data_IF_529479474479
#
_entry.id   IF_529479474479
#
_cell.length_a   1.000
_cell.length_b   1.000
_cell.length_c   1.000
_cell.angle_alpha   90.00
_cell.angle_beta   90.00
_cell.angle_gamma   90.00
#
_symmetry.space_group_name_H-M   'P 1'
#
loop_
_entity.id
_entity.type
_entity.pdbx_description
1 polymer ?
#
# COMPACT_ATOMS: atom_id res chain seq x y z
N UNK A 1 36.49 -9.15 -21.72
CA UNK A 1 34.93 -9.62 -21.75
C UNK A 1 34.45 -10.36 -20.30
N UNK A 2 33.73 -10.43 -19.52
CA UNK A 2 33.22 -11.17 -19.01
C UNK A 2 31.73 -12.16 -19.56
N UNK A 3 31.92 -13.81 -19.12
CA UNK A 3 30.98 -14.42 -19.54
C UNK A 3 29.71 -14.35 -18.80
N UNK A 4 28.91 -14.80 -19.71
CA UNK A 4 27.61 -14.82 -19.06
C UNK A 4 27.15 -15.98 -18.38
N UNK A 5 26.45 -16.07 -17.23
CA UNK A 5 26.43 -17.52 -16.54
C UNK A 5 24.66 -17.53 -16.97
N UNK A 6 24.13 -17.73 -18.24
CA UNK A 6 22.53 -18.11 -18.46
C UNK A 6 22.56 -19.79 -18.78
N UNK A 7 22.77 -20.60 -18.05
CA UNK A 7 22.76 -21.78 -17.85
C UNK A 7 21.74 -22.93 -17.21
N UNK A 8 20.90 -22.13 -16.32
CA UNK A 8 20.08 -22.58 -15.80
C UNK A 8 19.02 -21.46 -15.70
N UNK A 9 17.48 -22.53 -15.93
CA UNK A 9 16.41 -21.13 -15.91
C UNK A 9 16.12 -20.35 -14.58
N UNK A 10 17.20 -20.16 -13.56
CA UNK A 10 17.11 -19.21 -12.30
C UNK A 10 16.83 -17.74 -12.81
N UNK A 11 15.07 -17.98 -12.86
CA UNK A 11 14.86 -16.62 -12.59
C UNK A 11 14.94 -16.49 -10.96
N UNK A 12 15.86 -15.26 -10.71
CA UNK A 12 16.01 -15.13 -9.15
C UNK A 12 14.38 -14.37 -8.48
N UNK A 13 13.91 -15.40 -7.82
CA UNK A 13 13.05 -15.05 -6.99
C UNK A 13 12.95 -13.51 -6.58
N UNK A 14 11.58 -13.26 -6.36
CA UNK A 14 11.92 -11.84 -5.42
C UNK A 14 12.09 -12.16 -4.20
N UNK A 15 11.90 -12.82 -3.38
CA UNK A 15 12.68 -12.93 -2.33
C UNK A 15 13.98 -12.66 -1.75
N UNK A 16 14.62 -13.52 -3.09
CA UNK A 16 16.04 -13.57 -3.06
C UNK A 16 16.35 -12.04 -3.43
N UNK A 17 15.88 -11.29 -4.14
CA UNK A 17 16.22 -10.10 -4.78
C UNK A 17 15.76 -9.42 -3.30
N UNK A 18 14.87 -9.19 -2.40
CA UNK A 18 14.75 -8.54 -1.60
C UNK A 18 15.60 -8.82 -0.14
N UNK A 19 16.33 -10.11 0.05
CA UNK A 19 16.94 -10.28 1.15
C UNK A 19 18.52 -9.77 0.50
N UNK A 20 19.13 -9.78 -0.66
CA UNK A 20 20.38 -9.08 -0.85
C UNK A 20 19.98 -7.74 -1.17
N UNK A 21 18.98 -6.81 -1.12
CA UNK A 21 18.48 -5.73 -1.81
C UNK A 21 18.19 -5.01 -0.09
N UNK A 22 18.10 -5.90 0.73
CA UNK A 22 17.18 -5.21 1.88
C UNK A 22 15.64 -4.43 1.72
N UNK A 23 15.53 -4.37 0.62
CA UNK A 23 13.96 -4.25 -0.06
C UNK A 23 13.16 -5.11 -1.35
N UNK A 24 11.74 -4.66 -0.64
CA UNK A 24 10.76 -5.35 -1.41
C UNK A 24 10.38 -5.06 -3.19
N UNK A 25 10.89 -3.93 -3.18
CA UNK A 25 10.29 -3.30 -4.32
C UNK A 25 8.72 -3.29 -4.37
N UNK A 26 8.38 -3.42 -3.37
CA UNK A 26 6.80 -3.10 -3.21
C UNK A 26 5.92 -2.46 -2.60
N UNK A 27 4.92 -2.01 -2.80
CA UNK A 27 4.22 -0.44 -2.28
C UNK A 27 2.80 -1.57 -2.06
N UNK A 28 2.38 -1.15 -0.37
CA UNK A 28 1.10 -1.84 -0.02
C UNK A 28 -0.42 -1.60 -0.02
N UNK A 29 -1.26 -1.24 -0.48
CA UNK A 29 -2.58 -0.89 -0.21
C UNK A 29 -3.39 -1.66 0.50
N UNK A 30 -3.15 -1.12 1.56
CA UNK A 30 -3.98 -1.68 3.13
C UNK A 30 -5.37 -1.29 2.57
N UNK A 31 -6.40 -1.94 2.87
CA UNK A 31 -7.78 -0.97 2.81
C UNK A 31 -8.79 -2.29 3.16
N UNK A 32 -9.71 -1.89 3.81
CA UNK A 32 -11.32 -3.16 4.41
C UNK A 32 -11.50 -3.97 2.99
N UNK A 33 -11.92 -4.78 3.67
CA UNK A 33 -13.44 -5.72 2.85
C UNK A 33 -14.53 -5.41 3.33
N UNK A 34 -15.23 -4.98 2.61
CA UNK A 34 -16.80 -4.26 3.57
C UNK A 34 -17.48 -5.01 2.21
N UNK A 35 -18.37 -6.08 2.60
CA UNK A 35 -19.16 -6.60 1.97
C UNK A 35 -20.53 -5.90 1.68
N UNK A 36 -20.39 -4.58 2.12
CA UNK A 36 -21.61 -3.62 1.66
C UNK A 36 -21.30 -1.94 0.84
N UNK A 37 -20.27 -2.43 0.74
CA UNK A 37 -19.78 -0.87 -0.11
C UNK A 37 -20.90 -1.19 -1.49
N UNK A 38 -21.10 0.31 -1.70
CA UNK A 38 -21.99 1.14 -3.17
C UNK A 38 -21.28 0.19 -4.28
N UNK A 39 -21.80 0.11 -5.01
CA UNK A 39 -21.08 0.19 -6.73
C UNK A 39 -19.82 1.04 -6.74
N UNK A 40 -20.16 2.06 -6.39
CA UNK A 40 -19.40 3.57 -6.73
C UNK A 40 -18.18 3.42 -5.56
N UNK A 41 -18.25 3.08 -4.53
CA UNK A 41 -17.35 2.74 -3.85
C UNK A 41 -16.23 1.86 -4.42
N UNK A 42 -16.90 0.60 -4.89
CA UNK A 42 -15.60 -0.24 -5.73
C UNK A 42 -15.17 0.14 -6.77
N UNK A 43 -16.01 0.90 -8.04
CA UNK A 43 -15.51 1.54 -8.83
C UNK A 43 -14.35 2.67 -8.60
N UNK A 44 -14.60 3.18 -7.81
CA UNK A 44 -13.41 4.14 -6.43
C UNK A 44 -11.97 3.61 -6.84
N UNK A 45 -12.47 2.22 -5.69
CA UNK A 45 -11.17 1.55 -5.51
C UNK A 45 -10.63 0.85 -6.70
N UNK A 46 -10.94 0.27 -7.40
CA UNK A 46 -10.63 0.04 -8.82
C UNK A 46 -9.74 0.86 -9.68
N UNK A 47 -10.18 1.96 -9.48
CA UNK A 47 -10.03 3.49 -10.25
C UNK A 47 -8.09 3.89 -9.83
N UNK A 48 -8.21 3.94 -8.73
CA UNK A 48 -6.73 3.77 -7.76
C UNK A 48 -5.99 2.62 -7.71
N UNK A 49 -6.53 1.39 -7.54
CA UNK A 49 -5.58 0.00 -7.83
C UNK A 49 -4.82 0.61 -9.22
N UNK A 50 -6.04 0.89 -10.45
CA UNK A 50 -5.16 1.03 -11.84
C UNK A 50 -4.08 1.86 -12.04
N UNK A 51 -4.49 3.11 -11.37
CA UNK A 51 -3.35 4.67 -11.27
C UNK A 51 -1.98 3.89 -10.61
N UNK A 52 -2.18 3.50 -9.53
CA UNK A 52 -1.10 3.25 -8.42
C UNK A 52 -0.60 2.08 -9.51
N UNK A 53 -1.01 0.83 -10.11
CA UNK A 53 -0.10 0.20 -10.75
C UNK A 53 0.26 0.25 -11.87
N UNK A 54 -0.16 0.90 -13.10
CA UNK A 54 0.47 1.91 -13.42
C UNK A 54 2.06 2.77 -13.07
N UNK A 55 1.22 3.69 -12.22
CA UNK A 55 2.88 4.04 -11.77
C UNK A 55 3.94 3.93 -11.34
N UNK A 56 3.54 2.71 -10.39
CA UNK A 56 4.23 2.03 -9.75
C UNK A 56 5.08 0.49 -10.40
N UNK A 57 4.47 0.70 -11.81
CA UNK A 57 5.12 -0.36 -12.59
C UNK A 57 6.14 0.65 -13.34
N UNK A 58 5.80 1.77 -13.95
CA UNK A 58 6.87 2.83 -14.45
C UNK A 58 8.27 2.96 -13.61
N UNK A 59 8.06 2.43 -12.03
CA UNK A 59 9.54 2.91 -11.12
C UNK A 59 9.83 1.50 -11.09
N UNK A 60 9.31 0.28 -11.80
CA UNK A 60 9.59 -1.13 -11.02
C UNK A 60 9.70 -1.64 -9.85
N UNK A 61 8.52 -1.37 -9.47
CA UNK A 61 7.67 -0.93 -7.81
C UNK A 61 6.35 -2.36 -8.64
N UNK A 62 6.26 -3.10 -7.71
CA UNK A 62 4.93 -4.07 -7.73
C UNK A 62 3.58 -3.37 -6.76
N UNK A 63 2.44 -3.69 -7.37
CA UNK A 63 1.59 -2.73 -5.81
C UNK A 63 1.36 -4.39 -5.54
N UNK A 64 1.23 -4.57 -3.95
CA UNK A 64 0.37 -5.05 -3.40
C UNK A 64 -1.14 -4.96 -2.80
N UNK A 65 -1.77 -5.53 -2.62
CA UNK A 65 -3.30 -5.28 -2.14
C UNK A 65 -3.39 -6.24 -1.26
N UNK A 66 -3.81 -5.37 -0.07
CA UNK A 66 -3.73 -6.12 1.34
C UNK A 66 -5.07 -6.03 2.21
N UNK A 67 -6.37 -7.09 1.99
CA UNK A 67 -7.24 -6.73 1.76
C UNK A 67 -7.48 -6.90 4.12
N UNK A 68 -8.10 -5.95 5.06
CA UNK A 68 -8.51 -6.57 5.96
C UNK A 68 -9.54 -6.74 6.35
N UNK A 69 -10.77 -7.81 7.25
CA UNK A 69 -11.93 -7.63 7.58
C UNK A 69 -12.12 -7.23 9.33
N UNK A 70 -13.06 -7.22 9.39
CA UNK A 70 -13.26 -6.83 10.96
C UNK A 70 -13.05 -7.42 11.82
N UNK A 71 -12.49 -8.96 11.77
CA UNK A 71 -11.86 -9.62 12.40
C UNK A 71 -10.98 -9.34 13.42
N UNK A 72 -9.91 -8.61 12.69
CA UNK A 72 -8.66 -7.89 12.96
C UNK A 72 -9.15 -6.25 12.97
N UNK A 73 -8.68 -5.73 13.88
CA UNK A 73 -8.80 -3.95 14.44
C UNK A 73 -7.55 -3.40 13.35
N UNK A 74 -7.62 -2.53 12.41
CA UNK A 74 -7.27 -1.78 11.16
C UNK A 74 -5.64 -1.40 11.54
N UNK A 75 -5.07 -1.16 12.81
CA UNK A 75 -4.08 -1.03 13.29
C UNK A 75 -3.28 -2.42 13.59
N UNK A 76 -4.07 -3.15 14.30
CA UNK A 76 -3.39 -4.23 14.54
C UNK A 76 -2.54 -4.89 13.07
N UNK A 77 -3.92 -4.68 12.24
CA UNK A 77 -3.59 -5.55 10.82
C UNK A 77 -2.03 -4.63 10.41
N UNK A 78 -2.25 -3.46 10.19
CA UNK A 78 -1.31 -3.12 9.86
C UNK A 78 0.35 -2.88 10.50
N UNK A 79 0.42 -3.11 11.68
CA UNK A 79 1.20 -3.44 12.82
C UNK A 79 2.05 -4.87 11.74
N UNK A 80 1.06 -5.86 12.26
CA UNK A 80 1.86 -7.22 11.37
C UNK A 80 2.77 -6.83 10.34
N UNK A 81 1.62 -6.45 9.18
CA UNK A 81 2.00 -5.88 7.21
C UNK A 81 3.38 -5.19 7.56
N UNK A 82 3.56 -4.23 8.77
CA UNK A 82 4.81 -3.55 8.34
C UNK A 82 6.13 -4.82 9.69
N UNK A 83 6.26 -5.35 10.40
CA UNK A 83 6.51 -5.94 11.32
C UNK A 83 7.06 -7.25 10.09
N UNK A 84 5.76 -7.86 9.43
CA UNK A 84 6.56 -8.78 8.26
C UNK A 84 7.34 -8.42 7.31
N UNK A 85 8.05 -7.26 7.58
CA UNK A 85 8.32 -6.19 6.40
C UNK A 85 7.70 -6.77 4.82
N UNK A 86 6.10 -6.37 4.56
CA UNK A 86 5.56 -7.23 3.10
C UNK A 86 6.11 -6.02 2.16
N UNK A 87 5.77 -4.79 2.67
CA UNK A 87 6.31 -3.42 1.38
C UNK A 87 7.19 -2.91 1.81
N UNK A 88 7.36 -2.28 1.19
CA UNK A 88 8.66 -1.11 1.40
C UNK A 88 7.94 0.34 2.04
N UNK A 89 6.94 0.25 1.37
CA UNK A 89 5.64 1.87 1.60
C UNK A 89 4.42 0.93 1.83
N UNK A 90 3.39 2.25 2.28
CA UNK A 90 1.84 1.78 2.61
C UNK A 90 0.98 2.63 2.32
N UNK A 91 -0.06 2.25 1.37
CA UNK A 91 -1.23 3.28 0.90
C UNK A 91 -2.08 2.68 1.87
N UNK A 92 -2.24 3.83 2.64
CA UNK A 92 -3.54 3.26 3.76
C UNK A 92 -5.31 4.35 3.11
N UNK A 93 -6.31 3.31 2.89
CA UNK A 93 -7.58 3.33 2.60
C UNK A 93 -8.57 3.27 4.12
N UNK A 94 -9.34 4.34 3.84
CA UNK A 94 -10.40 4.58 4.91
C UNK A 94 -10.01 5.28 6.05
N UNK A 95 -9.36 6.08 6.14
CA UNK A 95 -8.89 6.80 6.87
C UNK A 95 -9.70 7.79 7.51
N UNK A 96 -9.61 7.40 8.85
CA UNK A 96 -10.76 8.02 9.92
C UNK A 96 -9.99 9.63 10.74
N UNK A 97 -10.72 10.49 11.00
CA UNK A 97 -10.22 12.04 11.42
C UNK A 97 -9.13 11.79 12.26
N UNK A 98 -8.79 10.78 13.25
CA UNK A 98 -8.00 10.24 14.14
C UNK A 98 -7.77 8.86 14.10
N UNK A 99 -6.31 8.49 12.85
CA UNK A 99 -6.23 7.08 12.99
C UNK A 99 -5.03 6.84 13.13
N UNK A 100 -4.88 5.99 14.14
CA UNK A 100 -3.91 5.24 15.11
C UNK A 100 -2.77 4.56 13.67
N UNK A 101 -2.87 4.46 12.95
CA UNK A 101 -2.13 4.10 11.97
C UNK A 101 -1.40 5.23 11.57
N UNK A 102 -1.73 6.24 11.21
CA UNK A 102 -1.04 7.20 11.02
C UNK A 102 0.33 7.42 11.84
N UNK A 103 -0.12 7.53 13.24
CA UNK A 103 0.69 7.72 13.96
C UNK A 103 1.49 6.75 14.57
N UNK A 104 1.30 5.77 14.34
CA UNK A 104 2.48 4.83 14.04
C UNK A 104 2.96 4.70 13.02
N UNK A 105 2.87 4.51 11.62
CA UNK A 105 4.07 4.83 10.50
C UNK A 105 4.82 5.76 10.57
N UNK A 106 4.38 7.05 11.16
CA UNK A 106 5.09 8.41 11.95
C UNK A 106 6.48 7.97 12.62
N UNK A 107 5.92 7.20 13.97
CA UNK A 107 6.68 7.00 14.93
C UNK A 107 8.02 5.89 14.44
N UNK A 108 7.25 4.86 13.40
CA UNK A 108 8.05 3.71 12.87
C UNK A 108 9.00 4.24 11.57
N UNK A 109 8.74 5.69 11.70
CA UNK A 109 9.37 6.08 10.27
C UNK A 109 9.50 5.29 8.92
N UNK A 110 8.24 4.49 8.94
CA UNK A 110 7.59 4.00 7.73
C UNK A 110 6.94 4.63 6.66
N UNK A 111 7.37 4.45 5.56
CA UNK A 111 7.13 5.48 4.00
C UNK A 111 5.40 4.78 3.80
N UNK A 112 4.55 6.54 4.19
CA UNK A 112 3.55 5.89 3.89
C UNK A 112 2.60 7.20 2.94
N UNK A 113 1.41 6.85 2.75
CA UNK A 113 0.73 8.25 2.01
C UNK A 113 -0.99 7.24 2.36
N UNK A 114 -2.03 8.60 2.88
CA UNK A 114 -3.22 8.45 3.12
C UNK A 114 -4.03 8.19 1.96
N UNK A 115 -5.09 7.70 1.63
CA UNK A 115 -6.46 8.37 0.94
C UNK A 115 -7.92 8.77 1.72
N UNK A 116 -7.59 10.20 2.06
CA UNK A 116 -8.70 10.93 2.74
C UNK A 116 -7.48 11.83 3.68
N UNK A 117 -8.32 12.54 4.25
CA UNK A 117 -7.32 13.54 5.09
C UNK A 117 -7.76 13.05 7.01
N UNK A 118 -6.68 12.92 7.89
CA UNK A 118 -6.48 12.79 8.96
C UNK A 118 -6.17 14.28 9.86
N UNK A 119 -6.46 14.18 11.12
CA UNK A 119 -6.03 15.33 11.46
C UNK A 119 -3.88 15.20 12.27
N UNK A 120 -3.34 14.08 11.78
CA UNK A 120 -2.12 14.49 11.83
C UNK A 120 -1.45 15.14 10.61
N UNK A 121 -0.21 16.20 10.67
CA UNK A 121 0.35 16.65 10.03
C UNK A 121 2.01 15.67 9.54
N UNK A 122 2.48 16.39 8.70
CA UNK A 122 3.72 15.97 8.01
C UNK A 122 3.97 14.47 7.27
N UNK A 123 2.83 14.15 7.03
CA UNK A 123 2.82 13.18 6.23
C UNK A 123 1.86 13.20 4.18
N UNK A 124 2.31 12.77 3.40
CA UNK A 124 1.28 13.23 2.10
C UNK A 124 -0.25 12.60 2.45
N UNK A 125 -0.87 12.88 1.98
CA UNK A 125 -2.28 12.54 1.54
C UNK A 125 -2.73 12.85 0.26
N UNK A 126 -3.91 12.39 -0.67
CA UNK A 126 -4.59 12.45 -1.33
C UNK A 126 -6.46 12.54 -1.08
N UNK A 127 -6.84 13.62 -1.06
CA UNK A 127 -8.56 13.20 -0.99
C UNK A 127 -9.15 14.02 -1.80
N UNK A 128 -10.24 13.21 -2.41
CA UNK A 128 -11.35 13.46 -3.44
C UNK A 128 -12.00 14.87 -2.60
N UNK A 129 -12.24 16.02 -3.52
CA UNK A 129 -13.06 17.11 -3.19
C UNK A 129 -14.14 16.37 -3.64
N UNK A 130 -15.14 16.02 -2.65
CA UNK A 130 -16.24 15.52 -2.67
C UNK A 130 -17.16 16.67 -2.54
N UNK A 131 -16.89 17.74 -2.40
CA UNK A 131 -17.75 19.23 -3.03
C UNK A 131 -18.45 18.89 -4.48
N UNK A 132 -17.57 18.26 -5.34
CA UNK A 132 -18.24 17.80 -6.62
C UNK A 132 -19.20 16.70 -7.17
N UNK A 133 -19.14 15.49 -5.92
CA UNK A 133 -19.66 14.31 -6.24
C UNK A 133 -20.63 14.29 -5.67
N UNK A 134 -21.79 15.05 -5.09
CA UNK A 134 -22.62 14.92 -4.11
C UNK A 134 -24.09 16.02 -5.00
N UNK A 135 -23.48 16.77 -6.03
CA UNK A 135 -24.85 17.40 -6.67
C UNK A 135 -25.21 16.69 -7.83
#
# INVERSE_FOLDING_TARGET
MPETFTALGYTANQSGRSLRSGRTSTVALVMPIQTARTQSGETFFLNVCNGLQETLLGHGLDLVILPFGSAVGQEQFLRDVVDRRVADANVLADTQRADPRVDYLLAQRVPFVSLGRTQGEGYPWLDLDFAGVAA
#
